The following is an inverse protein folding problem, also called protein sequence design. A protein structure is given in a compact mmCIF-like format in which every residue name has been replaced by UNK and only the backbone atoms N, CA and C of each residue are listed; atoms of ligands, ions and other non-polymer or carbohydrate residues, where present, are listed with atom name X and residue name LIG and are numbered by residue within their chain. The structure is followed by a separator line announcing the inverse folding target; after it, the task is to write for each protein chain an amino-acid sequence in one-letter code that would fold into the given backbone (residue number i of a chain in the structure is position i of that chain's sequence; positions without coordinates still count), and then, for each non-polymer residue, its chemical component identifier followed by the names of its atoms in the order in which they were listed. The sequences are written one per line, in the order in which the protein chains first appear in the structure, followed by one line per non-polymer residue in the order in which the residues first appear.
data_IF_478643332950
#
_entry.id   IF_478643332950
#
_cell.length_a   1.000
_cell.length_b   1.000
_cell.length_c   1.000
_cell.angle_alpha   90.00
_cell.angle_beta   90.00
_cell.angle_gamma   90.00
#
_symmetry.space_group_name_H-M   'P 1'
#
loop_
_entity.id
_entity.type
_entity.pdbx_description
1 polymer ?
#
# COMPACT_ATOMS: atom_id res chain seq x y z
N UNK A 1 22.45 12.40 -26.79
CA UNK A 1 23.38 11.94 -27.14
C UNK A 1 23.06 10.36 -27.40
N UNK A 2 23.24 9.81 -28.40
CA UNK A 2 23.03 8.75 -29.26
C UNK A 2 23.38 7.47 -28.42
N UNK A 3 22.54 6.53 -28.35
CA UNK A 3 22.88 5.29 -27.12
C UNK A 3 23.01 4.03 -28.15
N UNK A 4 23.75 3.19 -27.85
CA UNK A 4 24.69 2.06 -29.00
C UNK A 4 23.04 1.45 -28.92
N UNK A 5 22.73 0.38 -30.10
CA UNK A 5 21.89 0.06 -30.41
C UNK A 5 21.85 -1.81 -30.01
N UNK A 6 22.82 -2.46 -29.83
CA UNK A 6 22.71 -3.67 -29.21
C UNK A 6 23.35 -3.44 -27.86
N UNK A 7 22.34 -3.01 -26.70
CA UNK A 7 22.73 -3.39 -25.68
C UNK A 7 22.00 -4.12 -24.87
N UNK A 8 22.21 -5.49 -24.36
CA UNK A 8 21.18 -6.08 -23.47
C UNK A 8 21.20 -5.91 -22.40
N UNK A 9 19.82 -5.33 -21.55
CA UNK A 9 19.62 -5.14 -20.01
C UNK A 9 19.47 -5.75 -19.29
N UNK A 10 20.49 -6.26 -18.64
CA UNK A 10 20.80 -7.10 -17.38
C UNK A 10 19.64 -7.31 -16.45
N UNK A 11 18.23 -8.15 -16.49
CA UNK A 11 17.59 -8.43 -15.08
C UNK A 11 18.25 -9.09 -14.33
N UNK A 12 18.47 -7.91 -13.27
CA UNK A 12 18.42 -9.05 -11.95
C UNK A 12 17.94 -7.16 -11.26
N UNK A 13 17.50 -7.59 -9.79
CA UNK A 13 16.84 -7.03 -9.34
C UNK A 13 18.14 -6.15 -8.62
N UNK A 14 17.91 -4.53 -8.52
CA UNK A 14 19.00 -3.50 -8.37
C UNK A 14 19.07 -3.85 -6.60
N UNK A 15 20.39 -3.53 -6.43
CA UNK A 15 20.85 -3.33 -5.10
C UNK A 15 19.91 -2.43 -4.22
N UNK A 16 19.95 -1.46 -4.72
CA UNK A 16 19.12 0.17 -4.23
C UNK A 16 17.50 -0.96 -4.24
N UNK A 17 17.25 -1.32 -5.25
CA UNK A 17 15.62 -1.78 -4.80
C UNK A 17 15.34 -2.77 -4.16
N UNK A 18 16.52 -3.98 -3.88
CA UNK A 18 16.50 -4.67 -2.75
C UNK A 18 16.76 -4.05 -0.98
N UNK A 19 17.59 -3.05 -1.21
CA UNK A 19 17.49 -2.09 0.09
C UNK A 19 16.33 -1.54 0.23
N UNK A 20 15.99 -0.50 -0.84
CA UNK A 20 14.26 -0.03 -0.76
C UNK A 20 13.19 -0.71 -0.01
N UNK A 21 12.88 -1.69 -0.93
CA UNK A 21 11.90 -3.01 -0.38
C UNK A 21 12.10 -2.86 1.39
N UNK A 22 13.06 -3.61 1.79
CA UNK A 22 13.65 -3.93 2.87
C UNK A 22 13.44 -2.59 4.19
N UNK A 23 13.75 -1.81 3.76
CA UNK A 23 13.81 -0.39 4.18
C UNK A 23 12.10 -0.61 4.46
N UNK A 24 10.99 -0.39 3.24
CA UNK A 24 9.97 -0.25 3.51
C UNK A 24 9.36 -1.21 4.58
N UNK A 25 9.74 -2.34 4.29
CA UNK A 25 9.41 -3.38 5.01
C UNK A 25 9.35 -3.19 6.57
N UNK A 26 10.44 -2.63 7.02
CA UNK A 26 10.99 -2.45 8.47
C UNK A 26 10.63 -1.52 9.00
N UNK A 27 10.21 -0.05 8.51
CA UNK A 27 9.79 0.78 8.25
C UNK A 27 7.52 0.51 8.85
N UNK A 28 7.33 0.04 8.10
CA UNK A 28 5.94 -1.14 8.15
C UNK A 28 5.71 -1.86 9.10
N UNK A 29 6.53 -2.60 9.16
CA UNK A 29 6.53 -3.65 10.55
C UNK A 29 7.01 -2.69 11.66
N UNK A 30 7.40 -1.46 12.03
CA UNK A 30 8.17 -0.49 13.23
C UNK A 30 8.94 -1.31 13.36
N UNK A 31 9.96 -2.03 12.68
CA UNK A 31 11.28 -2.36 13.39
C UNK A 31 12.35 -0.96 13.31
N UNK A 32 11.89 -0.39 12.29
CA UNK A 32 12.46 0.77 12.18
C UNK A 32 11.45 1.83 12.82
N UNK A 33 11.21 2.72 13.95
CA UNK A 33 10.18 3.56 14.78
C UNK A 33 10.13 4.82 13.86
N UNK A 34 9.05 5.44 13.79
CA UNK A 34 8.27 6.96 14.03
C UNK A 34 10.06 7.49 14.88
N UNK A 35 10.30 8.78 14.34
CA UNK A 35 11.43 9.43 14.93
C UNK A 35 12.90 9.07 15.11
N UNK A 36 13.05 7.46 14.74
CA UNK A 36 13.61 7.17 14.81
C UNK A 36 15.29 7.23 13.86
N UNK A 37 16.49 7.86 14.45
CA UNK A 37 17.61 8.33 14.03
C UNK A 37 17.73 6.85 13.21
N UNK A 38 18.37 7.22 11.30
CA UNK A 38 18.57 6.37 10.24
C UNK A 38 20.19 6.50 10.38
N UNK A 39 20.92 5.79 10.27
CA UNK A 39 22.36 5.86 9.94
C UNK A 39 22.81 4.61 8.83
N UNK A 40 22.97 5.43 6.92
CA UNK A 40 23.21 4.78 6.34
C UNK A 40 24.48 3.80 6.12
N UNK A 41 25.31 3.76 7.19
CA UNK A 41 26.58 3.10 7.37
C UNK A 41 26.42 1.68 8.10
N UNK A 42 25.30 1.58 9.09
CA UNK A 42 24.76 0.63 10.11
C UNK A 42 23.68 -0.05 8.99
N UNK A 43 22.78 0.47 8.27
CA UNK A 43 21.77 -0.35 7.46
C UNK A 43 23.00 -0.55 6.59
N UNK A 44 23.78 -0.20 5.34
CA UNK A 44 24.50 -0.86 4.69
C UNK A 44 25.28 -2.05 5.40
N UNK A 45 26.06 -2.60 6.51
CA UNK A 45 26.29 -3.55 6.72
C UNK A 45 25.38 -4.36 7.35
N UNK A 46 24.13 -4.17 8.28
CA UNK A 46 23.38 -4.87 8.21
C UNK A 46 22.93 -5.48 7.04
N UNK A 47 22.62 -4.78 5.77
CA UNK A 47 22.29 -5.28 4.89
C UNK A 47 23.39 -5.79 3.39
N UNK A 48 24.65 -6.10 3.74
CA UNK A 48 25.81 -6.61 3.52
C UNK A 48 26.10 -5.74 1.96
N UNK A 49 25.65 -4.51 1.69
CA UNK A 49 25.39 -3.46 0.40
C UNK A 49 26.73 -2.84 0.90
N UNK A 50 26.91 -1.34 -0.31
CA UNK A 50 27.52 -0.41 0.01
C UNK A 50 26.49 0.67 0.71
N UNK A 51 26.94 1.48 0.90
CA UNK A 51 26.33 3.04 1.29
C UNK A 51 25.64 3.62 0.45
N UNK A 52 26.05 3.37 -0.88
CA UNK A 52 25.74 4.10 -2.27
C UNK A 52 24.30 3.96 -2.29
N UNK A 53 23.40 2.23 -2.38
CA UNK A 53 22.12 2.11 -2.71
C UNK A 53 21.43 2.41 -1.75
N UNK A 54 21.97 2.19 0.08
CA UNK A 54 21.34 2.65 0.86
C UNK A 54 21.27 4.04 1.03
N UNK A 55 21.66 5.25 0.42
CA UNK A 55 21.67 6.43 0.24
C UNK A 55 20.41 6.58 -0.78
N UNK A 56 20.50 6.10 -2.05
CA UNK A 56 19.47 6.24 -2.90
C UNK A 56 18.36 5.63 -2.98
N UNK A 57 18.09 4.60 -2.02
CA UNK A 57 16.70 3.85 -1.52
C UNK A 57 16.20 5.54 -0.34
N UNK A 58 17.33 5.80 0.88
CA UNK A 58 17.01 6.59 1.60
C UNK A 58 15.73 8.00 0.93
N UNK A 59 16.64 8.42 -0.06
CA UNK A 59 16.28 9.65 -0.90
C UNK A 59 14.66 9.18 -1.43
N UNK A 60 14.75 8.01 -1.70
CA UNK A 60 13.02 7.65 -2.69
C UNK A 60 12.28 7.49 -1.39
N UNK A 61 13.31 7.21 -0.06
CA UNK A 61 11.75 7.00 1.13
C UNK A 61 11.55 8.50 1.52
N UNK A 62 12.48 9.34 1.23
CA UNK A 62 12.41 11.02 1.35
C UNK A 62 11.01 11.17 0.45
N UNK A 63 11.30 11.40 -0.79
CA UNK A 63 10.15 11.79 -1.45
C UNK A 63 8.90 10.75 -1.24
N UNK A 64 8.65 9.84 -1.03
CA UNK A 64 7.59 9.12 -0.29
C UNK A 64 7.38 9.34 0.84
N UNK A 65 7.51 10.09 1.11
CA UNK A 65 7.57 11.13 3.36
C UNK A 65 7.70 9.74 3.99
N UNK A 66 7.88 8.69 3.66
CA UNK A 66 8.55 7.69 4.73
C UNK A 66 9.85 8.53 5.98
N UNK A 67 10.69 8.60 5.12
CA UNK A 67 11.99 9.54 5.76
C UNK A 67 12.05 11.01 5.74
N UNK A 68 12.72 11.44 6.94
CA UNK A 68 12.72 13.25 6.96
C UNK A 68 14.50 12.92 7.10
N UNK A 69 15.40 13.80 5.79
CA UNK A 69 16.15 14.22 5.61
C UNK A 69 16.57 15.15 5.91
N UNK A 70 17.04 15.43 6.73
CA UNK A 70 17.58 17.43 7.09
C UNK A 70 18.85 17.65 7.04
N UNK A 71 19.25 18.61 6.11
CA UNK A 71 20.45 19.00 5.70
C UNK A 71 21.42 19.54 6.81
N UNK A 72 22.75 18.62 7.23
CA UNK A 72 23.14 19.25 8.43
C UNK A 72 22.75 18.61 9.81
N UNK A 73 21.65 17.78 9.67
CA UNK A 73 21.29 17.02 10.53
C UNK A 73 21.04 15.90 10.81
N UNK A 74 20.21 14.73 11.35
CA UNK A 74 20.57 13.18 11.22
C UNK A 74 19.17 13.18 10.09
N UNK A 75 19.14 11.87 9.60
CA UNK A 75 17.65 11.24 8.58
C UNK A 75 17.52 10.40 9.85
N UNK A 76 16.21 11.06 9.68
CA UNK A 76 15.28 9.65 10.90
C UNK A 76 13.82 9.14 9.93
N UNK A 77 13.05 8.85 10.46
CA UNK A 77 11.80 7.74 9.86
C UNK A 77 11.14 9.09 10.38
N UNK A 78 10.12 9.13 9.36
CA UNK A 78 8.69 10.26 9.38
C UNK A 78 8.10 10.04 10.32
N UNK A 79 8.05 10.98 11.03
CA UNK A 79 6.49 10.88 12.53
C UNK A 79 5.16 10.12 11.64
N UNK A 80 4.62 9.85 12.71
CA UNK A 80 2.99 9.60 12.17
C UNK A 80 2.12 10.22 12.69
N UNK A 81 1.63 11.34 12.03
CA UNK A 81 0.41 12.41 12.12
C UNK A 81 -0.77 11.87 12.46
N UNK A 82 -1.54 11.63 13.60
CA UNK A 82 -2.75 11.26 13.75
C UNK A 82 -3.48 12.32 12.63
N UNK A 83 -3.54 13.43 12.76
CA UNK A 83 -4.44 14.44 12.02
C UNK A 83 -4.25 13.92 10.14
N UNK A 84 -3.39 13.56 10.12
CA UNK A 84 -2.99 13.36 8.49
C UNK A 84 -4.16 11.67 8.00
N UNK A 85 -4.45 11.35 9.00
CA UNK A 85 -5.18 9.88 8.71
C UNK A 85 -6.17 9.96 8.05
N UNK A 86 -7.29 10.89 8.40
CA UNK A 86 -8.78 11.39 7.48
C UNK A 86 -8.38 11.99 5.84
N UNK A 87 -7.01 12.29 6.05
CA UNK A 87 -6.41 13.29 4.57
C UNK A 87 -5.99 11.77 3.90
N UNK A 88 -5.49 10.84 4.16
CA UNK A 88 -4.86 9.47 3.74
C UNK A 88 -6.02 8.76 3.05
N UNK A 89 -6.72 8.70 3.99
CA UNK A 89 -8.00 7.71 3.71
C UNK A 89 -8.73 8.21 2.45
N UNK A 90 -9.50 9.65 2.85
CA UNK A 90 -10.22 10.32 1.89
C UNK A 90 -9.64 9.87 0.39
N UNK A 91 -8.11 10.62 0.31
CA UNK A 91 -7.49 10.43 -0.73
C UNK A 91 -7.43 9.17 -1.29
N UNK A 92 -7.26 7.99 -1.00
CA UNK A 92 -7.59 6.65 -1.07
C UNK A 92 -8.55 6.40 -1.42
N UNK A 93 -9.80 6.84 -1.12
CA UNK A 93 -11.71 6.42 -1.39
C UNK A 93 -11.29 6.84 -2.68
N UNK A 94 -11.14 8.59 -2.84
CA UNK A 94 -11.39 9.32 -3.79
C UNK A 94 -10.58 8.66 -5.03
N UNK A 95 -9.43 7.87 -5.16
CA UNK A 95 -8.52 7.81 -6.19
C UNK A 95 -8.85 5.96 -6.50
N UNK A 96 -9.36 5.10 -5.09
CA UNK A 96 -10.07 4.43 -5.78
C UNK A 96 -11.66 4.04 -6.22
N UNK A 97 -12.08 5.21 -5.82
CA UNK A 97 -12.89 5.62 -6.65
C UNK A 97 -12.86 5.43 -8.46
N UNK A 98 -12.13 6.34 -8.58
CA UNK A 98 -11.52 6.74 -10.14
C UNK A 98 -11.34 4.84 -10.64
N UNK A 99 -10.27 4.67 -10.24
CA UNK A 99 -9.81 3.40 -10.25
C UNK A 99 -10.63 1.92 -10.51
N UNK A 100 -12.13 2.23 -9.62
CA UNK A 100 -13.06 1.36 -9.60
C UNK A 100 -13.99 1.53 -10.87
N UNK A 101 -14.26 2.84 -11.48
CA UNK A 101 -15.11 3.06 -13.06
C UNK A 101 -14.22 2.95 -13.81
N UNK A 102 -12.81 2.99 -13.99
CA UNK A 102 -12.05 2.91 -14.80
C UNK A 102 -11.98 1.30 -15.21
N UNK A 103 -11.47 0.42 -14.46
CA UNK A 103 -11.76 -0.76 -14.27
C UNK A 103 -13.01 -1.57 -15.34
N UNK A 104 -14.01 -0.57 -14.93
CA UNK A 104 -15.46 -1.29 -15.93
C UNK A 104 -14.68 -1.34 -16.96
N UNK A 105 -14.26 -0.78 -17.92
CA UNK A 105 -14.10 -0.63 -19.47
C UNK A 105 -12.96 -1.98 -19.71
N UNK A 106 -12.20 -2.86 -18.65
CA UNK A 106 -11.29 -3.72 -18.86
C UNK A 106 -11.68 -4.88 -18.55
N UNK A 107 -12.68 -4.91 -17.38
CA UNK A 107 -12.94 -6.23 -16.72
C UNK A 107 -13.30 -6.90 -16.95
N UNK A 108 -12.70 -8.49 -17.23
CA UNK A 108 -13.25 -9.85 -17.69
C UNK A 108 -14.06 -11.05 -16.72
N UNK A 109 -14.40 -12.00 -17.27
CA UNK A 109 -15.18 -13.17 -16.44
C UNK A 109 -13.92 -13.39 -15.72
N UNK A 110 -12.55 -13.90 -16.35
CA UNK A 110 -11.34 -14.56 -15.02
C UNK A 110 -10.77 -13.61 -14.44
N UNK A 111 -11.37 -11.85 -14.47
CA UNK A 111 -10.90 -10.95 -13.34
C UNK A 111 -11.75 -11.14 -12.27
N UNK A 112 -12.64 -11.45 -12.96
CA UNK A 112 -14.18 -11.29 -11.68
C UNK A 112 -14.25 -12.78 -10.97
N UNK A 113 -13.51 -13.48 -11.70
CA UNK A 113 -13.09 -15.15 -10.52
C UNK A 113 -11.70 -14.93 -10.22
N UNK A 114 -10.85 -14.29 -10.36
CA UNK A 114 -9.66 -14.00 -9.59
C UNK A 114 -10.33 -13.30 -8.45
N UNK A 115 -10.79 -11.92 -8.56
CA UNK A 115 -11.46 -11.32 -7.41
C UNK A 115 -12.26 -12.01 -6.47
N UNK A 116 -12.82 -12.78 -6.97
CA UNK A 116 -13.84 -13.95 -6.16
C UNK A 116 -13.12 -14.81 -5.19
N UNK A 117 -11.91 -15.78 -6.04
CA UNK A 117 -10.99 -16.79 -5.90
C UNK A 117 -10.00 -15.64 -4.26
N UNK A 118 -9.65 -14.29 -4.62
CA UNK A 118 -8.93 -13.63 -3.62
C UNK A 118 -10.13 -13.37 -2.30
N UNK A 119 -11.10 -12.89 -2.39
CA UNK A 119 -11.93 -12.36 -1.42
C UNK A 119 -12.52 -13.92 -0.61
N UNK A 120 -12.64 -14.91 -1.47
CA UNK A 120 -12.56 -16.15 -0.33
C UNK A 120 -11.91 -16.88 0.85
N UNK A 121 -10.21 -16.21 -0.16
CA UNK A 121 -9.15 -16.28 0.38
C UNK A 121 -9.25 -15.49 1.87
N UNK A 122 -9.38 -14.43 1.31
CA UNK A 122 -9.41 -13.67 2.48
C UNK A 122 -10.18 -13.48 3.62
N UNK A 123 -11.37 -14.04 3.33
CA UNK A 123 -12.23 -14.90 4.27
C UNK A 123 -11.86 -15.50 5.04
N UNK A 124 -11.49 -16.94 4.23
CA UNK A 124 -10.80 -17.77 5.02
C UNK A 124 -9.56 -17.68 5.88
N UNK A 125 -8.84 -16.61 5.95
CA UNK A 125 -7.54 -15.77 6.43
C UNK A 125 -8.50 -15.19 7.64
N UNK A 126 -9.50 -14.49 8.04
CA UNK A 126 -10.30 -13.81 9.03
C UNK A 126 -10.78 -14.71 9.59
N UNK A 127 -11.18 -15.69 9.03
CA UNK A 127 -11.91 -17.24 10.01
C UNK A 127 -10.83 -17.66 10.83
N UNK A 128 -9.38 -17.87 10.28
CA UNK A 128 -8.32 -18.49 11.13
C UNK A 128 -7.58 -17.32 11.63
N UNK A 129 -8.36 -16.04 11.60
CA UNK A 129 -7.28 -15.48 12.30
C UNK A 129 -5.76 -14.71 12.26
N UNK A 130 -5.80 -15.27 10.98
CA UNK A 130 -4.62 -14.86 10.06
C UNK A 130 -4.37 -13.35 9.69
N UNK A 131 -4.02 -12.47 10.72
CA UNK A 131 -4.24 -11.20 9.74
C UNK A 131 -3.08 -10.66 9.17
N UNK A 132 -1.71 -11.13 9.50
CA UNK A 132 -1.00 -11.42 8.17
C UNK A 132 -1.83 -11.27 7.14
N UNK A 133 -2.37 -13.04 6.64
CA UNK A 133 -2.24 -13.17 5.48
C UNK A 133 -3.40 -12.53 4.89
N UNK A 134 -4.32 -11.86 5.59
CA UNK A 134 -5.51 -11.11 5.43
C UNK A 134 -5.70 -9.89 4.69
N UNK A 135 -4.52 -9.10 6.06
CA UNK A 135 -3.87 -7.58 5.04
C UNK A 135 -3.49 -8.20 3.64
N UNK A 136 -2.53 -8.73 3.46
CA UNK A 136 -1.90 -9.38 2.18
C UNK A 136 -3.12 -9.09 1.03
N UNK A 137 -3.93 -10.30 1.55
CA UNK A 137 -5.38 -10.13 0.51
C UNK A 137 -6.17 -9.02 0.17
N UNK A 138 -6.14 -8.46 1.29
CA UNK A 138 -7.03 -7.16 1.04
C UNK A 138 -6.33 -6.05 0.18
N UNK A 139 -4.68 -5.83 0.29
CA UNK A 139 -4.02 -5.17 -0.89
C UNK A 139 -4.20 -5.90 -2.54
N UNK A 140 -4.14 -7.49 -1.94
CA UNK A 140 -4.00 -8.37 -3.49
C UNK A 140 -5.39 -7.86 -3.94
N UNK A 141 -6.29 -8.03 -3.62
CA UNK A 141 -8.17 -7.61 -3.95
C UNK A 141 -7.68 -6.17 -4.88
N UNK A 142 -7.17 -4.63 -3.91
CA UNK A 142 -7.16 -3.62 -4.11
C UNK A 142 -6.43 -3.42 -5.45
N UNK A 143 -5.03 -4.18 -5.67
CA UNK A 143 -4.14 -3.93 -6.68
C UNK A 143 -4.30 -4.62 -7.85
N UNK A 144 -5.18 -5.70 -7.85
CA UNK A 144 -6.03 -6.28 -8.65
C UNK A 144 -6.81 -5.21 -9.64
N UNK A 145 -8.06 -4.93 -8.81
CA UNK A 145 -8.70 -3.68 -9.47
C UNK A 145 -7.91 -2.33 -9.98
N UNK A 146 -7.01 -2.23 -9.43
CA UNK A 146 -5.89 -0.93 -10.15
C UNK A 146 -5.67 -1.39 -11.51
N UNK A 147 -4.94 -2.80 -11.28
CA UNK A 147 -4.46 -3.19 -12.52
C UNK A 147 -4.74 -3.49 -13.90
N UNK A 148 -6.15 -3.92 -13.56
CA UNK A 148 -7.35 -3.67 -14.46
C UNK A 148 -7.41 -2.22 -14.85
N UNK A 149 -7.60 -1.33 -13.96
CA UNK A 149 -7.79 -0.09 -14.61
C UNK A 149 -6.99 0.72 -15.49
N UNK A 150 -6.02 -0.21 -15.60
CA UNK A 150 -4.54 0.35 -16.03
C UNK A 150 -4.13 1.91 -16.13
N UNK A 151 -4.80 2.24 -15.31
CA UNK A 151 -4.12 3.74 -15.29
C UNK A 151 -2.60 3.81 -14.47
N UNK A 152 -2.07 3.82 -15.17
CA UNK A 152 -0.44 4.01 -14.95
C UNK A 152 0.37 5.38 -14.30
N UNK A 153 -0.91 6.20 -14.70
CA UNK A 153 -0.44 7.78 -13.50
C UNK A 153 -0.89 7.60 -12.55
N UNK A 154 -1.92 7.00 -12.02
CA UNK A 154 -2.86 6.58 -10.37
C UNK A 154 -1.99 5.51 -9.31
N UNK A 155 -1.56 4.45 -10.37
CA UNK A 155 -0.53 3.21 -9.30
C UNK A 155 0.20 3.86 -8.69
N UNK A 156 1.08 4.51 -9.41
CA UNK A 156 2.00 4.82 -8.39
C UNK A 156 1.90 5.43 -7.43
N UNK A 157 1.08 6.39 -7.48
CA UNK A 157 0.72 7.47 -5.63
C UNK A 157 -0.10 6.54 -5.00
N UNK A 158 -0.82 5.11 -5.68
CA UNK A 158 -1.54 4.26 -4.74
C UNK A 158 -0.61 3.61 -3.79
N UNK A 159 0.58 2.87 -4.86
CA UNK A 159 1.83 2.56 -4.12
C UNK A 159 2.09 3.01 -2.89
N UNK A 160 2.29 4.47 -3.47
CA UNK A 160 3.36 5.12 -2.51
C UNK A 160 2.12 5.60 -0.86
N UNK A 161 0.78 5.96 -1.22
CA UNK A 161 0.16 6.25 -0.14
C UNK A 161 -0.12 4.57 0.95
N UNK A 162 -0.80 3.56 -0.17
CA UNK A 162 -0.86 2.21 0.72
C UNK A 162 0.51 1.96 1.99
N UNK A 163 1.60 2.71 1.28
CA UNK A 163 2.57 2.84 2.69
C UNK A 163 2.56 3.42 3.86
N UNK A 164 1.86 4.42 3.90
CA UNK A 164 1.32 5.13 4.89
C UNK A 164 0.28 4.77 5.74
N UNK A 165 -0.43 3.99 4.79
CA UNK A 165 -1.91 3.48 5.70
C UNK A 165 -0.99 2.20 6.26
N UNK A 166 -0.11 1.23 5.34
CA UNK A 166 -0.02 0.32 6.22
C UNK A 166 0.89 0.29 7.40
N UNK A 167 1.69 1.36 7.12
CA UNK A 167 1.90 2.20 8.99
C UNK A 167 1.10 2.12 10.03
N UNK A 168 0.05 3.33 9.65
CA UNK A 168 -1.07 2.99 10.39
C UNK A 168 -1.23 1.84 11.09
N UNK A 169 -1.80 1.02 9.99
CA UNK A 169 -2.23 0.14 10.15
C UNK A 169 -1.65 -0.71 11.25
N UNK A 170 -0.44 -1.04 11.08
CA UNK A 170 0.99 -1.68 12.40
C UNK A 170 0.78 -1.03 13.57
N UNK A 171 0.97 0.15 13.63
CA UNK A 171 1.14 0.98 14.58
C UNK A 171 -0.30 1.20 15.59
N UNK A 172 -0.65 1.13 15.00
CA UNK A 172 -2.49 0.97 16.15
C UNK A 172 -3.15 -0.43 15.67
N UNK A 173 -2.74 -1.53 15.20
CA UNK A 173 -3.43 -2.71 15.41
C UNK A 173 -2.54 -3.66 15.00
N UNK A 174 -1.38 -3.92 15.64
CA UNK A 174 -0.63 -5.15 15.76
C UNK A 174 -1.77 -6.43 15.69
N UNK A 175 -2.82 -6.42 16.10
CA UNK A 175 -3.90 -7.48 16.10
C UNK A 175 -5.35 -6.82 15.30
N UNK A 176 -5.05 -6.31 14.03
CA UNK A 176 -6.35 -6.25 13.15
C UNK A 176 -6.48 -7.04 12.65
N UNK A 177 -7.96 -8.05 12.65
CA UNK A 177 -8.34 -8.82 12.14
C UNK A 177 -9.21 -7.81 10.87
N UNK A 178 -9.00 -7.57 9.55
CA UNK A 178 -9.55 -6.77 8.93
C UNK A 178 -11.45 -7.00 9.29
N UNK A 179 -11.87 -6.28 9.41
CA UNK A 179 -13.68 -6.47 9.77
C UNK A 179 -14.02 -7.31 8.74
N UNK A 180 -15.09 -8.28 9.08
CA UNK A 180 -15.83 -9.60 8.39
C UNK A 180 -16.49 -8.52 7.59
N UNK A 181 -17.18 -7.35 7.73
CA UNK A 181 -17.74 -6.25 6.95
C UNK A 181 -16.73 -6.39 5.68
N UNK A 182 -15.71 -5.94 5.39
CA UNK A 182 -14.72 -5.87 4.21
C UNK A 182 -15.16 -7.20 3.39
N UNK A 183 -15.48 -8.06 3.48
CA UNK A 183 -15.89 -9.38 3.06
C UNK A 183 -16.92 -9.19 2.17
N UNK A 184 -18.41 -8.71 2.69
CA UNK A 184 -19.48 -8.02 1.97
C UNK A 184 -18.93 -6.87 1.37
N UNK A 185 -17.95 -6.02 1.76
CA UNK A 185 -17.46 -4.54 0.91
C UNK A 185 -17.37 -4.84 -0.39
N UNK A 186 -16.02 -5.98 -0.44
CA UNK A 186 -15.61 -6.49 -1.84
C UNK A 186 -16.93 -7.44 -2.72
N UNK A 187 -17.43 -7.75 -2.08
CA UNK A 187 -18.85 -9.05 -2.96
C UNK A 187 -19.21 -7.74 -3.65
N UNK A 188 -19.27 -6.66 -2.89
CA UNK A 188 -20.62 -5.42 -3.19
C UNK A 188 -19.71 -5.22 -5.09
N UNK A 189 -18.56 -5.09 -4.70
CA UNK A 189 -17.67 -4.77 -5.64
C UNK A 189 -17.74 -5.63 -6.67
N UNK A 190 -17.51 -6.61 -6.40
CA UNK A 190 -17.40 -7.37 -7.53
C UNK A 190 -18.46 -7.64 -8.23
N UNK A 191 -19.84 -7.57 -7.64
CA UNK A 191 -21.18 -7.54 -8.07
C UNK A 191 -21.53 -5.84 -8.82
N UNK A 192 -20.83 -5.39 -8.45
CA UNK A 192 -20.82 -3.92 -8.93
C UNK A 192 -19.95 -4.11 -10.89
N UNK A 193 -18.58 -4.50 -10.16
CA UNK A 193 -18.07 -4.81 -11.40
C UNK A 193 -18.73 -5.48 -12.40
N UNK A 194 -19.16 -6.62 -12.36
CA UNK A 194 -20.27 -7.69 -12.95
C UNK A 194 -21.09 -7.14 -13.56
N UNK A 195 -21.68 -6.38 -13.19
CA UNK A 195 -23.29 -5.51 -13.76
C UNK A 195 -23.24 -4.60 -14.38
N UNK A 196 -21.44 -4.06 -14.30
CA UNK A 196 -21.07 -2.75 -14.90
C UNK A 196 -21.89 -1.40 -14.12
N UNK A 197 -22.12 -1.41 -13.15
CA UNK A 197 -22.94 -0.36 -12.49
C UNK A 197 -21.74 0.76 -11.84
N UNK A 198 -21.67 1.44 -12.92
CA UNK A 198 -20.65 2.51 -12.46
C UNK A 198 -20.97 3.33 -11.15
N UNK A 199 -22.15 3.94 -11.10
CA UNK A 199 -22.46 4.58 -9.51
C UNK A 199 -21.97 3.55 -8.17
N UNK A 200 -22.54 2.77 -8.66
CA UNK A 200 -22.32 1.11 -7.22
C UNK A 200 -20.50 1.21 -7.14
N UNK A 201 -19.75 0.85 -8.51
CA UNK A 201 -18.62 0.66 -7.97
C UNK A 201 -17.76 2.20 -7.65
N UNK A 202 -18.23 3.02 -7.72
CA UNK A 202 -17.74 4.45 -7.53
C UNK A 202 -17.78 4.79 -5.86
N UNK A 203 -19.30 4.39 -5.32
CA UNK A 203 -19.39 4.24 -4.08
C UNK A 203 -19.13 3.06 -2.80
N UNK A 204 -18.99 1.81 -4.04
CA UNK A 204 -18.62 1.04 -3.23
C UNK A 204 -16.77 1.22 -2.41
N UNK A 205 -16.20 1.05 -3.57
CA UNK A 205 -14.61 1.80 -3.52
C UNK A 205 -14.33 2.58 -2.56
N UNK A 206 -15.26 3.98 -2.41
CA UNK A 206 -14.95 4.83 -1.68
C UNK A 206 -15.46 4.49 -0.29
N UNK A 207 -16.31 3.59 -0.23
CA UNK A 207 -16.79 3.49 0.98
C UNK A 207 -16.14 2.37 2.15
N UNK A 208 -15.48 1.15 0.78
CA UNK A 208 -14.46 0.21 1.76
C UNK A 208 -13.50 0.98 2.27
N UNK A 209 -12.77 2.47 2.04
CA UNK A 209 -11.84 2.71 2.59
C UNK A 209 -12.63 3.98 3.81
N UNK A 210 -13.44 4.50 3.45
CA UNK A 210 -13.88 5.35 4.44
C UNK A 210 -14.28 4.72 5.72
N UNK A 211 -15.20 3.90 5.59
CA UNK A 211 -15.27 2.40 6.92
C UNK A 211 -14.22 2.38 7.66
N UNK A 212 -13.10 1.62 7.30
CA UNK A 212 -11.98 1.38 8.01
C UNK A 212 -11.68 2.85 8.76
N UNK A 213 -11.56 3.77 8.75
CA UNK A 213 -10.95 5.29 8.72
C UNK A 213 -12.07 5.77 9.67
N UNK A 214 -13.03 5.36 9.80
CA UNK A 214 -14.35 5.81 10.96
C UNK A 214 -14.20 4.64 11.94
N UNK A 215 -13.44 3.38 12.28
CA UNK A 215 -13.64 2.37 13.03
C UNK A 215 -11.75 2.98 13.59
N UNK A 216 -11.00 3.88 12.88
CA UNK A 216 -9.35 3.68 13.54
C UNK A 216 -9.72 5.02 14.55
N UNK A 217 -10.70 5.97 13.74
CA UNK A 217 -10.99 7.20 14.74
C UNK A 217 -11.47 7.22 15.74
N UNK A 218 -12.34 6.09 15.90
CA UNK A 218 -13.38 5.49 17.18
C UNK A 218 -12.14 4.98 18.18
N UNK A 219 -10.94 4.02 17.99
CA UNK A 219 -10.12 3.94 18.59
C UNK A 219 -9.22 4.67 19.39
N UNK A 220 -8.86 5.74 18.26
CA UNK A 220 -7.48 6.98 18.50
C UNK A 220 -8.57 8.00 19.63
N UNK A 221 -10.31 8.17 19.49
CA UNK A 221 -10.49 9.16 20.47
C UNK A 221 -10.76 8.15 21.69
N UNK A 222 -10.89 7.09 22.13
CA UNK A 222 -10.51 6.35 23.04
C UNK A 222 -9.61 5.83 24.22
N UNK A 223 -8.27 6.09 23.09
CA UNK A 223 -7.06 6.20 24.18
C UNK A 223 -6.95 7.48 24.64
#
# INVERSE_FOLDING_TARGET
MPIPQNYKKQGRVSAKSLVLNQLQDWIIEGVLKPDEKVNDGELAEALGVSRTPVREALQILELSGLVEMVPGQKTKIAPIKLEDIPIIYETMAGLHSIIGKQALQNITDADLKLLSEINADFQRSIEKKNAKQALQLDIQFHNTISSIAKNHYIEPFLENMQLHVLRLEYLFFQNFVPASQSIEEHHSIIQALQKQDEKQIEQMMSQNWLRPMKEISKIISTK
#
